data_IF_711533961934
#
_entry.id   IF_711533961934
#
_cell.length_a   1.000
_cell.length_b   1.000
_cell.length_c   1.000
_cell.angle_alpha   90.00
_cell.angle_beta   90.00
_cell.angle_gamma   90.00
#
_symmetry.space_group_name_H-M   'P 1'
#
loop_
_entity.id
_entity.type
_entity.pdbx_description
1 polymer ?
#
# COMPACT_ATOMS: atom_id res chain seq x y z
N UNK A 1 -16.90 15.41 -35.86
CA UNK A 1 -16.22 15.24 -34.69
C UNK A 1 -16.12 13.78 -33.78
N UNK A 2 -15.01 13.13 -34.13
CA UNK A 2 -14.67 11.48 -33.86
C UNK A 2 -15.28 11.57 -31.96
N UNK A 3 -15.68 10.12 -32.09
CA UNK A 3 -16.32 10.12 -30.71
C UNK A 3 -14.82 10.00 -29.71
N UNK A 4 -15.00 10.54 -28.41
CA UNK A 4 -14.12 10.41 -27.41
C UNK A 4 -13.81 8.85 -26.99
N UNK A 5 -12.72 8.41 -26.97
CA UNK A 5 -12.90 6.86 -26.48
C UNK A 5 -12.76 7.28 -25.28
N UNK A 6 -13.73 6.73 -24.71
CA UNK A 6 -13.92 6.72 -23.36
C UNK A 6 -13.24 5.24 -22.80
N UNK A 7 -11.53 5.71 -22.55
CA UNK A 7 -10.53 4.87 -22.16
C UNK A 7 -11.49 4.28 -20.63
N UNK A 8 -11.49 3.07 -20.76
CA UNK A 8 -12.08 2.10 -19.76
C UNK A 8 -10.97 2.29 -18.67
N UNK A 9 -11.81 2.65 -17.20
CA UNK A 9 -10.47 2.96 -16.18
C UNK A 9 -9.91 1.30 -15.97
N UNK A 10 -8.57 2.22 -16.34
CA UNK A 10 -7.60 1.03 -15.73
C UNK A 10 -8.12 0.41 -14.77
N UNK A 11 -7.67 -1.17 -14.60
CA UNK A 11 -8.17 -1.51 -13.49
C UNK A 11 -7.64 -1.25 -12.08
N UNK A 12 -8.03 -0.37 -11.00
CA UNK A 12 -7.60 -0.26 -10.05
C UNK A 12 -6.23 -1.17 -9.60
N UNK A 13 -5.88 -0.39 -9.17
CA UNK A 13 -4.22 -1.39 -8.88
C UNK A 13 -5.21 -1.80 -6.96
N UNK A 14 -4.77 -3.06 -6.53
CA UNK A 14 -5.07 -3.18 -5.44
C UNK A 14 -4.65 -2.23 -4.13
N UNK A 15 -5.61 -1.87 -3.65
CA UNK A 15 -4.68 -0.35 -2.55
C UNK A 15 -3.79 -1.65 -1.96
N UNK A 16 -3.93 -3.01 -1.23
CA UNK A 16 -3.06 -3.48 -0.43
C UNK A 16 -1.86 -4.20 -1.84
N UNK A 17 -1.98 -4.36 -2.94
CA UNK A 17 -0.63 -4.27 -3.90
C UNK A 17 0.21 -2.97 -3.84
N UNK A 18 -0.26 -1.78 -3.73
CA UNK A 18 0.09 -0.26 -4.03
C UNK A 18 0.86 -0.19 -2.39
N UNK A 19 0.38 -0.52 -1.09
CA UNK A 19 0.73 -0.19 0.21
C UNK A 19 2.20 -1.09 0.09
N UNK A 20 2.00 -2.52 -0.28
CA UNK A 20 3.18 -3.42 -0.41
C UNK A 20 4.08 -2.50 -1.12
N UNK A 21 4.42 -1.98 -2.59
CA UNK A 21 5.16 -1.29 -2.88
C UNK A 21 5.80 -0.35 -2.35
N UNK A 22 4.66 0.88 -1.87
CA UNK A 22 5.11 2.07 -0.96
C UNK A 22 5.93 1.37 0.36
N UNK A 23 5.80 0.42 0.86
CA UNK A 23 6.42 0.04 2.16
C UNK A 23 7.72 -0.59 1.35
N UNK A 24 8.25 -0.98 0.17
CA UNK A 24 8.84 -1.16 -0.15
C UNK A 24 10.22 -0.22 -1.03
N UNK A 25 9.43 0.53 -1.17
CA UNK A 25 10.17 1.89 -1.55
C UNK A 25 10.74 2.42 -0.79
N UNK A 26 9.97 2.64 0.78
CA UNK A 26 10.52 3.22 1.55
C UNK A 26 11.42 2.34 2.06
N UNK A 27 11.83 1.10 2.32
CA UNK A 27 13.20 0.61 2.94
C UNK A 27 13.94 0.32 2.12
N UNK A 28 13.59 0.56 0.65
CA UNK A 28 15.17 0.73 -0.08
C UNK A 28 15.59 2.58 0.44
N UNK A 29 14.72 3.34 0.15
CA UNK A 29 15.29 4.59 0.37
C UNK A 29 15.99 4.86 1.61
N UNK A 30 15.29 4.48 2.79
CA UNK A 30 16.24 4.03 4.24
C UNK A 30 17.50 3.25 4.24
N UNK A 31 17.57 2.37 3.31
CA UNK A 31 18.89 1.99 2.94
C UNK A 31 19.64 2.67 2.29
N UNK A 32 19.32 3.75 1.28
CA UNK A 32 19.80 4.41 0.66
C UNK A 32 20.69 5.67 1.57
N UNK A 33 19.78 6.31 2.31
CA UNK A 33 20.17 7.54 3.29
C UNK A 33 20.88 6.61 4.85
N UNK A 34 20.90 5.50 4.59
CA UNK A 34 21.96 4.63 5.70
C UNK A 34 23.28 4.63 5.16
N UNK A 35 22.96 4.18 3.97
CA UNK A 35 24.51 3.76 3.10
C UNK A 35 25.42 5.07 3.16
N UNK A 36 24.90 6.63 2.89
CA UNK A 36 24.99 7.64 2.75
C UNK A 36 25.54 8.91 4.34
N UNK A 37 25.39 7.69 5.36
CA UNK A 37 25.04 8.15 6.75
C UNK A 37 24.03 9.00 7.77
N UNK A 38 23.41 9.42 6.63
CA UNK A 38 21.94 10.32 6.92
C UNK A 38 20.56 9.32 7.70
N UNK A 39 21.24 8.27 7.77
CA UNK A 39 19.96 7.46 8.36
C UNK A 39 19.58 7.92 9.55
N UNK A 40 20.13 8.48 10.92
CA UNK A 40 19.81 9.14 11.85
C UNK A 40 18.80 10.31 11.57
N UNK A 41 18.57 10.77 10.18
CA UNK A 41 17.58 11.98 10.25
C UNK A 41 16.17 11.13 9.97
N UNK A 42 16.50 10.14 8.46
CA UNK A 42 15.37 9.23 8.36
C UNK A 42 14.51 8.57 8.83
N UNK A 43 15.28 7.64 9.88
CA UNK A 43 14.87 6.18 10.44
C UNK A 43 13.56 6.42 11.20
N UNK A 44 13.53 7.40 12.07
CA UNK A 44 12.01 7.95 12.85
C UNK A 44 11.15 7.94 11.58
N UNK A 45 11.30 9.08 10.55
CA UNK A 45 10.60 9.52 9.76
C UNK A 45 10.20 8.32 9.14
N UNK A 46 10.64 7.27 8.66
CA UNK A 46 10.34 6.79 7.59
C UNK A 46 9.93 5.20 8.20
N UNK A 47 10.26 4.78 9.38
CA UNK A 47 9.72 3.91 10.34
C UNK A 47 8.19 3.99 10.77
N UNK A 48 8.14 5.28 11.38
CA UNK A 48 6.55 5.96 11.26
C UNK A 48 5.79 5.60 10.07
N UNK A 49 6.05 5.93 9.22
CA UNK A 49 5.68 5.86 7.40
C UNK A 49 5.10 4.30 7.12
N UNK A 50 5.96 3.69 7.11
CA UNK A 50 5.74 2.43 7.49
C UNK A 50 5.03 1.72 8.18
N UNK A 51 4.78 2.26 9.50
CA UNK A 51 3.86 1.73 10.42
C UNK A 51 2.74 2.07 9.94
N UNK A 52 2.39 3.11 9.64
CA UNK A 52 1.09 3.66 9.05
C UNK A 52 0.55 2.71 7.81
N UNK A 53 1.39 2.95 6.76
CA UNK A 53 0.67 1.67 5.67
C UNK A 53 0.80 0.55 6.28
N UNK A 54 1.50 -0.08 7.11
CA UNK A 54 0.90 -1.72 7.85
C UNK A 54 -0.40 -1.91 8.35
N UNK A 55 -0.87 -0.52 9.20
CA UNK A 55 -2.55 -0.24 9.76
C UNK A 55 -3.19 -0.31 8.42
N UNK A 56 -2.82 0.09 7.69
CA UNK A 56 -3.70 0.22 6.38
C UNK A 56 -3.95 -1.03 5.88
N UNK A 57 -2.89 -1.76 5.78
CA UNK A 57 -2.78 -3.00 5.23
C UNK A 57 -4.21 -3.81 6.61
N UNK A 58 -3.89 -3.69 7.28
CA UNK A 58 -4.69 -4.82 8.50
C UNK A 58 -5.64 -4.49 8.49
N UNK A 59 -6.30 -3.21 8.07
CA UNK A 59 -7.89 -2.54 8.14
C UNK A 59 -8.25 -3.33 6.84
N UNK A 60 -7.65 -3.39 5.70
CA UNK A 60 -7.85 -3.70 4.62
C UNK A 60 -8.21 -5.73 4.79
N UNK A 61 -7.50 -6.30 4.90
CA UNK A 61 -6.99 -7.73 5.46
C UNK A 61 -8.40 -8.35 6.42
N UNK A 62 -8.60 -7.04 7.20
CA UNK A 62 -9.78 -7.46 8.24
C UNK A 62 -11.57 -7.39 7.58
N UNK A 63 -11.07 -6.59 6.78
CA UNK A 63 -12.64 -5.75 5.68
C UNK A 63 -13.05 -6.97 4.82
N UNK A 64 -11.94 -7.97 4.22
CA UNK A 64 -11.89 -8.28 3.24
C UNK A 64 -12.12 -10.03 3.89
N UNK A 65 -11.76 -10.44 5.30
CA UNK A 65 -11.89 -11.61 5.87
C UNK A 65 -13.29 -11.20 6.82
N UNK A 66 -13.84 -10.40 6.86
CA UNK A 66 -15.65 -10.33 7.28
C UNK A 66 -16.15 -10.18 5.79
N UNK A 67 -15.73 -9.76 4.90
CA UNK A 67 -16.89 -9.97 3.95
C UNK A 67 -17.03 -11.15 3.35
N UNK A 68 -16.07 -12.10 3.34
CA UNK A 68 -15.92 -13.56 2.92
C UNK A 68 -16.30 -14.44 4.07
N UNK A 69 -16.33 -14.22 5.14
CA UNK A 69 -17.18 -15.21 6.56
C UNK A 69 -18.63 -14.90 6.03
N UNK A 70 -18.76 -13.54 5.59
CA UNK A 70 -20.43 -13.09 5.25
C UNK A 70 -21.11 -13.98 4.09
N UNK A 71 -20.21 -14.19 3.07
CA UNK A 71 -20.68 -14.59 2.30
C UNK A 71 -20.88 -16.19 2.19
N UNK A 72 -19.82 -16.82 2.93
CA UNK A 72 -19.47 -17.68 3.32
C UNK A 72 -21.10 -18.72 4.20
N UNK A 73 -21.39 -17.63 5.06
CA UNK A 73 -22.60 -17.91 5.74
C UNK A 73 -23.87 -17.94 5.12
N UNK A 74 -24.05 -16.99 3.95
CA UNK A 74 -25.36 -17.16 2.95
C UNK A 74 -25.28 -18.18 1.94
N UNK A 75 -24.29 -19.00 1.59
CA UNK A 75 -23.97 -20.15 0.71
C UNK A 75 -24.60 -21.31 1.76
#
# INVERSE_FOLDING_TARGET
APPARQEAPAPEQDRFEELVKEIQERKEFLTDMEALGQGKQYRGIILAEISQKLREMEDIDRRRSEELRKALATT
#
